data_IF_101113729025
#
_entry.id   IF_101113729025
#
_cell.length_a   1.000
_cell.length_b   1.000
_cell.length_c   1.000
_cell.angle_alpha   90.00
_cell.angle_beta   90.00
_cell.angle_gamma   90.00
#
_symmetry.space_group_name_H-M   'P 1'
#
loop_
_entity.id
_entity.type
_entity.pdbx_description
1 polymer ?
#
# COMPACT_ATOMS: atom_id res chain seq x y z
N UNK A 1 -12.66 22.05 21.87
CA UNK A 1 -12.91 22.12 20.03
C UNK A 1 -11.29 22.15 20.07
N UNK A 2 -11.08 21.64 19.15
CA UNK A 2 -9.19 22.33 19.24
C UNK A 2 -9.58 23.49 17.18
N UNK A 3 -8.90 24.29 17.50
CA UNK A 3 -8.50 25.12 15.79
C UNK A 3 -8.61 23.87 14.90
N UNK A 4 -8.15 22.51 14.85
CA UNK A 4 -7.78 21.16 14.19
C UNK A 4 -8.98 21.20 13.73
N UNK A 5 -10.00 21.00 14.24
CA UNK A 5 -11.36 20.38 14.03
C UNK A 5 -12.01 21.53 13.48
N UNK A 6 -12.10 22.55 13.98
CA UNK A 6 -12.91 23.85 12.96
C UNK A 6 -12.37 24.32 11.93
N UNK A 7 -11.15 24.22 11.42
CA UNK A 7 -10.45 24.12 10.14
C UNK A 7 -10.62 23.28 9.18
N UNK A 8 -10.67 21.57 9.51
CA UNK A 8 -10.93 20.39 9.21
C UNK A 8 -12.82 20.80 8.51
N UNK A 9 -13.89 21.02 9.23
CA UNK A 9 -14.76 21.59 8.88
C UNK A 9 -15.09 22.49 7.96
N UNK A 10 -14.25 23.42 7.89
CA UNK A 10 -14.05 24.39 7.06
C UNK A 10 -13.54 24.08 5.60
N UNK A 11 -12.98 23.38 5.46
CA UNK A 11 -11.92 22.34 4.56
C UNK A 11 -13.37 21.70 3.77
N UNK A 12 -14.04 20.83 5.07
CA UNK A 12 -14.99 20.29 3.96
C UNK A 12 -16.45 20.92 3.37
N UNK A 13 -15.98 21.90 3.92
CA UNK A 13 -17.68 23.00 3.69
C UNK A 13 -16.93 24.33 2.07
N UNK A 14 -15.46 23.91 2.12
CA UNK A 14 -14.86 24.52 0.53
C UNK A 14 -15.07 23.77 -0.05
N UNK A 15 -15.01 22.09 0.12
CA UNK A 15 -15.30 20.95 -0.42
C UNK A 15 -16.36 21.00 -1.61
N UNK A 16 -17.34 20.55 -0.20
CA UNK A 16 -19.02 21.02 -1.21
C UNK A 16 -18.72 22.12 -1.89
N UNK A 17 -18.45 23.21 -1.47
CA UNK A 17 -19.06 24.47 -2.19
C UNK A 17 -18.31 23.86 -3.66
N UNK A 18 -17.24 23.43 -3.91
CA UNK A 18 -16.08 22.94 -5.51
C UNK A 18 -17.56 22.01 -5.68
N UNK A 19 -17.92 21.15 -5.33
CA UNK A 19 -18.75 19.92 -5.83
C UNK A 19 -19.80 20.63 -6.39
N UNK A 20 -19.99 21.45 -5.71
CA UNK A 20 -21.63 22.12 -5.79
C UNK A 20 -21.77 22.93 -7.11
N UNK A 21 -20.55 23.77 -7.14
CA UNK A 21 -20.12 24.27 -8.23
C UNK A 21 -20.00 23.79 -9.83
N UNK A 22 -19.44 22.51 -9.43
CA UNK A 22 -19.33 21.69 -10.46
C UNK A 22 -19.97 20.86 -11.37
N UNK A 23 -21.43 20.32 -10.41
CA UNK A 23 -22.77 19.76 -10.88
C UNK A 23 -23.63 21.24 -11.25
N UNK A 24 -24.00 21.20 -12.48
CA UNK A 24 -25.00 21.57 -13.29
C UNK A 24 -26.26 21.61 -11.80
N UNK A 25 -26.72 23.32 -11.41
CA UNK A 25 -27.85 23.26 -10.67
C UNK A 25 -28.66 22.79 -10.31
N UNK A 26 -28.97 21.07 -9.94
CA UNK A 26 -30.08 20.03 -10.27
C UNK A 26 -30.03 19.15 -9.17
N UNK A 27 -28.70 19.49 -8.00
CA UNK A 27 -28.67 18.51 -7.07
C UNK A 27 -28.42 19.21 -6.03
N UNK A 28 -29.76 18.29 -4.82
CA UNK A 28 -29.78 19.22 -3.48
C UNK A 28 -28.84 17.91 -2.86
N UNK A 29 -27.65 18.22 -1.87
CA UNK A 29 -26.60 17.64 -1.47
C UNK A 29 -27.15 17.67 0.35
N UNK A 30 -27.88 16.29 0.66
CA UNK A 30 -28.04 16.57 2.19
C UNK A 30 -26.76 15.47 2.69
N UNK A 31 -26.25 16.02 3.78
CA UNK A 31 -25.19 15.42 4.49
C UNK A 31 -25.52 15.10 5.61
N UNK A 32 -25.71 13.38 5.42
CA UNK A 32 -26.07 12.98 6.35
C UNK A 32 -24.89 11.52 7.49
N UNK A 33 -24.37 12.33 8.12
CA UNK A 33 -23.44 11.85 9.11
C UNK A 33 -22.06 11.81 8.83
N UNK A 34 -20.95 11.97 9.79
CA UNK A 34 -19.46 12.03 9.42
C UNK A 34 -19.46 11.00 10.19
N UNK A 35 -18.95 9.98 9.96
CA UNK A 35 -18.38 8.83 10.07
C UNK A 35 -16.93 8.75 9.86
N UNK A 36 -15.71 8.53 10.51
CA UNK A 36 -14.28 8.17 9.37
C UNK A 36 -14.48 7.65 7.59
N UNK A 37 -15.67 7.36 7.93
CA UNK A 37 -15.46 7.43 5.70
C UNK A 37 -16.68 8.35 5.56
N UNK A 38 -16.73 9.16 4.92
CA UNK A 38 -17.47 10.34 4.62
C UNK A 38 -18.31 9.96 3.39
N UNK A 39 -19.82 9.25 4.12
CA UNK A 39 -21.23 9.36 3.10
C UNK A 39 -21.95 10.57 2.83
N UNK A 40 -21.64 10.69 0.97
CA UNK A 40 -22.56 11.89 0.86
C UNK A 40 -23.77 11.37 0.32
N UNK A 41 -24.95 11.78 0.15
CA UNK A 41 -26.13 11.52 -0.43
C UNK A 41 -26.46 12.60 -1.17
N UNK A 42 -26.36 12.44 -2.39
CA UNK A 42 -26.82 13.15 -3.70
C UNK A 42 -28.35 12.44 -4.35
N UNK A 43 -29.26 13.63 -4.61
CA UNK A 43 -30.27 13.35 -5.07
C UNK A 43 -30.41 14.03 -6.43
N UNK A 44 -31.27 13.28 -7.50
CA UNK A 44 -31.63 14.09 -8.24
C UNK A 44 -33.37 14.39 -8.29
N UNK A 45 -32.91 15.60 -8.41
CA UNK A 45 -34.66 16.60 -8.06
C UNK A 45 -35.87 15.98 -9.40
N UNK A 46 -35.12 15.80 -10.31
CA UNK A 46 -35.54 15.61 -11.19
C UNK A 46 -36.71 13.77 -11.32
N UNK A 47 -35.80 12.88 -11.23
CA UNK A 47 -35.87 11.23 -11.02
C UNK A 47 -36.47 11.33 -9.70
N UNK A 48 -36.14 11.15 -8.60
CA UNK A 48 -36.48 11.39 -7.31
C UNK A 48 -35.00 10.43 -6.75
N UNK A 49 -33.82 10.44 -7.48
CA UNK A 49 -33.29 9.19 -7.30
C UNK A 49 -32.06 9.52 -6.20
N UNK A 50 -32.01 8.53 -5.45
CA UNK A 50 -31.01 8.96 -4.14
C UNK A 50 -29.67 8.21 -4.14
N UNK A 51 -28.60 8.67 -4.77
CA UNK A 51 -27.32 7.89 -4.78
C UNK A 51 -26.30 8.05 -3.59
N UNK A 52 -26.21 7.30 -2.32
CA UNK A 52 -25.10 7.52 -1.59
C UNK A 52 -23.61 7.25 -2.43
N UNK A 53 -22.64 8.06 -1.97
CA UNK A 53 -21.72 8.54 -2.33
C UNK A 53 -20.61 8.20 -1.53
N UNK A 54 -19.95 7.12 -1.01
CA UNK A 54 -18.94 6.89 -0.44
C UNK A 54 -16.95 7.04 -1.13
N UNK A 55 -16.89 8.27 -0.19
CA UNK A 55 -15.44 8.81 -0.14
C UNK A 55 -14.26 8.65 1.25
N UNK A 56 -13.14 7.96 0.01
CA UNK A 56 -12.16 7.17 1.14
C UNK A 56 -11.54 8.76 1.37
N UNK A 57 -11.02 9.47 2.32
CA UNK A 57 -10.60 10.29 3.09
C UNK A 57 -8.64 9.86 3.27
N UNK A 58 -7.84 10.90 3.43
CA UNK A 58 -6.50 10.71 3.29
C UNK A 58 -6.01 12.05 3.94
N UNK A 59 -5.81 12.23 5.15
CA UNK A 59 -5.02 13.59 5.56
C UNK A 59 -3.72 13.48 5.28
N UNK A 60 -2.93 14.54 5.15
CA UNK A 60 -1.27 14.79 5.06
C UNK A 60 -0.66 15.36 6.31
N UNK A 61 -1.83 16.15 6.53
CA UNK A 61 -1.82 16.78 7.82
C UNK A 61 -1.46 16.01 9.50
N UNK A 62 -0.05 16.13 9.52
CA UNK A 62 0.24 15.20 10.88
C UNK A 62 1.45 14.32 9.60
N UNK A 63 1.56 13.30 10.37
CA UNK A 63 2.39 11.71 9.92
C UNK A 63 1.53 11.41 8.43
N UNK A 64 2.36 11.60 7.17
CA UNK A 64 1.61 10.56 6.19
C UNK A 64 0.76 9.37 6.31
N UNK A 65 -0.61 9.67 5.45
CA UNK A 65 -1.30 8.43 5.53
C UNK A 65 -0.73 6.86 5.41
N UNK A 66 -0.75 5.89 5.66
CA UNK A 66 -0.22 4.65 5.82
C UNK A 66 -2.08 3.98 4.03
N UNK A 67 -1.30 3.80 3.57
CA UNK A 67 -1.69 2.91 2.67
C UNK A 67 -2.21 1.18 2.76
N UNK A 68 -0.97 0.34 3.47
CA UNK A 68 -1.19 -0.73 3.54
C UNK A 68 -0.35 -0.77 4.95
N UNK A 69 -1.23 -1.13 6.16
CA UNK A 69 -0.27 -1.02 7.31
C UNK A 69 0.60 -2.42 7.68
N UNK A 70 1.55 -1.73 7.98
CA UNK A 70 2.56 -3.02 8.27
C UNK A 70 1.86 -4.21 9.58
N UNK A 71 1.72 -5.48 9.18
CA UNK A 71 1.28 -6.45 10.13
C UNK A 71 1.90 -7.68 10.02
N UNK A 72 2.50 -8.69 10.96
CA UNK A 72 2.66 -9.96 10.53
C UNK A 72 2.06 -10.55 9.47
N UNK A 73 0.79 -10.58 9.51
CA UNK A 73 -0.34 -10.91 8.00
C UNK A 73 0.34 -10.25 6.47
N UNK A 74 1.25 -9.82 6.72
CA UNK A 74 1.90 -8.66 5.54
C UNK A 74 3.44 -9.19 5.54
N UNK A 75 3.93 -10.33 6.16
CA UNK A 75 5.01 -10.85 6.29
C UNK A 75 5.34 -11.44 4.99
N UNK A 76 6.11 -11.52 4.03
CA UNK A 76 6.87 -12.45 2.56
C UNK A 76 7.99 -13.40 3.04
N UNK A 77 7.75 -14.72 3.19
CA UNK A 77 8.37 -15.40 3.57
C UNK A 77 9.41 -15.84 2.33
N UNK A 78 10.70 -16.00 2.54
CA UNK A 78 12.02 -16.05 1.58
C UNK A 78 13.06 -17.24 2.09
N UNK A 79 13.29 -18.13 1.65
CA UNK A 79 14.18 -19.40 1.99
C UNK A 79 15.80 -18.79 1.55
N UNK A 80 16.67 -18.90 2.47
CA UNK A 80 17.62 -18.30 2.46
C UNK A 80 18.62 -19.62 1.90
N UNK A 81 19.29 -19.98 1.26
CA UNK A 81 20.29 -21.16 0.50
C UNK A 81 22.01 -20.60 0.62
N UNK A 82 22.27 -21.22 1.54
CA UNK A 82 23.87 -21.17 1.62
C UNK A 82 24.13 -20.41 2.58
N UNK A 83 23.71 -20.46 3.67
CA UNK A 83 23.91 -19.83 4.86
C UNK A 83 23.84 -20.96 6.18
N UNK A 84 24.79 -20.92 7.01
CA UNK A 84 25.00 -22.20 8.50
C UNK A 84 24.39 -21.69 9.35
N UNK A 85 23.85 -22.18 9.84
CA UNK A 85 23.24 -21.73 11.61
C UNK A 85 24.22 -21.07 12.46
N UNK A 86 25.77 -21.47 12.28
CA UNK A 86 26.91 -20.37 12.82
C UNK A 86 26.56 -19.16 12.35
N UNK A 87 26.14 -18.89 10.74
CA UNK A 87 26.09 -17.74 10.44
C UNK A 87 24.66 -17.14 10.42
N UNK A 88 24.18 -17.79 10.48
CA UNK A 88 23.11 -17.36 10.88
C UNK A 88 22.64 -16.55 11.82
N UNK A 89 23.20 -17.58 12.94
CA UNK A 89 23.37 -16.59 14.52
C UNK A 89 24.06 -15.34 14.66
N UNK A 90 25.40 -15.34 13.51
CA UNK A 90 26.16 -13.93 13.57
C UNK A 90 25.41 -12.48 12.78
N UNK A 91 24.59 -13.26 11.58
CA UNK A 91 23.63 -12.33 11.19
C UNK A 91 22.96 -11.34 12.12
N UNK A 92 22.16 -12.49 12.70
CA UNK A 92 21.11 -12.30 14.03
C UNK A 92 21.70 -11.63 15.07
N UNK A 93 23.02 -11.49 15.42
CA UNK A 93 23.02 -10.57 16.43
C UNK A 93 23.43 -9.23 15.94
N UNK A 94 23.48 -8.80 14.70
CA UNK A 94 23.52 -7.61 14.32
C UNK A 94 22.65 -6.28 14.93
N UNK A 95 22.95 -5.82 15.97
CA UNK A 95 21.93 -4.58 16.01
C UNK A 95 22.55 -3.52 16.11
N UNK A 96 22.94 -3.08 14.72
CA UNK A 96 23.32 -1.48 14.56
C UNK A 96 22.34 -0.75 14.11
N UNK A 97 22.15 0.60 14.09
CA UNK A 97 21.20 1.22 13.48
C UNK A 97 20.44 0.96 12.05
N UNK A 98 21.66 0.30 11.37
CA UNK A 98 20.84 -0.11 10.15
C UNK A 98 20.86 -1.56 9.73
N UNK A 99 20.40 -1.92 11.10
CA UNK A 99 20.43 -3.57 11.21
C UNK A 99 19.78 -4.61 9.67
N UNK A 100 18.76 -3.82 9.39
CA UNK A 100 18.15 -4.54 8.51
C UNK A 100 18.88 -4.55 7.18
N UNK A 101 19.55 -3.27 6.79
CA UNK A 101 20.99 -3.35 5.64
C UNK A 101 22.20 -4.32 5.96
N UNK A 102 22.65 -4.38 7.15
CA UNK A 102 23.96 -5.14 6.96
C UNK A 102 23.51 -6.22 7.54
N UNK A 103 22.73 -6.74 7.92
CA UNK A 103 21.92 -8.41 7.62
C UNK A 103 21.87 -8.83 6.53
N UNK A 104 21.34 -7.66 5.75
CA UNK A 104 21.05 -8.37 4.27
C UNK A 104 22.65 -8.47 3.32
N UNK A 105 23.68 -7.30 3.51
CA UNK A 105 24.61 -7.31 3.40
C UNK A 105 26.03 -8.42 3.84
N UNK A 106 25.36 -8.90 5.08
CA UNK A 106 25.87 -9.95 5.39
C UNK A 106 25.77 -11.45 4.95
N UNK A 107 24.43 -11.40 4.60
CA UNK A 107 23.75 -12.49 3.87
C UNK A 107 24.47 -12.60 2.41
N UNK A 108 24.88 -11.70 1.31
CA UNK A 108 25.30 -11.41 0.37
C UNK A 108 26.98 -11.86 0.44
N UNK A 109 27.46 -11.52 1.34
CA UNK A 109 29.13 -11.27 2.01
C UNK A 109 29.33 -13.22 1.96
N UNK A 110 28.23 -13.95 2.52
CA UNK A 110 28.45 -15.45 2.48
C UNK A 110 28.15 -16.22 1.64
N UNK A 111 27.45 -15.34 0.76
CA UNK A 111 27.17 -15.86 -0.66
C UNK A 111 26.06 -16.47 -0.59
N UNK A 112 25.00 -16.18 0.47
CA UNK A 112 23.68 -16.85 0.23
C UNK A 112 22.92 -16.16 -0.88
N UNK A 113 21.70 -16.75 -0.88
CA UNK A 113 20.66 -16.74 -1.74
C UNK A 113 19.02 -16.78 -1.23
N UNK A 114 18.37 -15.56 -1.43
CA UNK A 114 17.49 -15.26 -0.89
C UNK A 114 16.57 -15.31 -2.03
N UNK A 115 15.43 -16.27 -1.80
CA UNK A 115 14.25 -17.00 -2.74
C UNK A 115 13.18 -16.45 -2.06
N UNK A 116 12.49 -16.08 -2.63
CA UNK A 116 10.37 -15.95 -2.44
C UNK A 116 10.12 -17.25 -2.40
N UNK A 117 9.80 -17.99 -1.44
CA UNK A 117 9.05 -19.03 -0.64
C UNK A 117 7.46 -18.84 -0.90
N UNK A 118 6.92 -17.75 0.20
CA UNK A 118 5.81 -17.55 0.21
C UNK A 118 4.98 -16.66 1.04
N UNK A 119 4.20 -16.39 2.11
CA UNK A 119 3.50 -15.74 2.95
C UNK A 119 3.14 -16.69 3.83
N UNK A 120 3.10 -15.52 5.24
CA UNK A 120 2.98 -15.81 6.56
C UNK A 120 1.37 -15.85 6.45
N UNK A 121 0.34 -15.42 5.99
CA UNK A 121 -0.75 -15.61 5.97
C UNK A 121 -1.64 -15.99 4.66
N UNK A 122 -2.24 -17.00 4.65
CA UNK A 122 -2.86 -17.68 3.63
C UNK A 122 -3.96 -16.68 2.88
N UNK A 123 -4.78 -16.05 3.93
CA UNK A 123 -6.03 -14.74 3.51
C UNK A 123 -5.34 -13.32 2.78
N UNK A 124 -4.30 -13.38 3.46
CA UNK A 124 -3.58 -12.17 1.97
C UNK A 124 -2.70 -12.67 0.88
N UNK A 125 -2.36 -13.63 0.92
CA UNK A 125 -1.83 -14.55 -0.25
C UNK A 125 -3.01 -14.35 -1.23
N UNK A 126 -4.45 -15.05 -0.73
CA UNK A 126 -5.52 -15.26 -1.66
C UNK A 126 -6.11 -13.64 -2.33
N UNK A 127 -6.14 -12.71 -1.06
CA UNK A 127 -6.45 -11.49 -1.74
C UNK A 127 -5.65 -11.10 -2.52
N UNK A 128 -4.09 -10.94 -2.80
CA UNK A 128 -3.33 -10.49 -3.37
C UNK A 128 -3.30 -11.35 -4.88
N UNK A 129 -4.09 -12.63 -4.90
CA UNK A 129 -3.90 -13.46 -6.11
C UNK A 129 -5.45 -12.73 -6.87
N UNK A 130 -6.03 -12.40 -6.26
CA UNK A 130 -7.49 -12.03 -6.28
C UNK A 130 -6.98 -10.39 -7.67
N UNK A 131 -6.64 -9.97 -7.28
CA UNK A 131 -6.01 -8.75 -7.61
C UNK A 131 -5.16 -9.65 -8.81
N UNK A 132 -4.17 -9.90 -8.86
CA UNK A 132 -3.64 -10.68 -9.89
C UNK A 132 -2.86 -11.68 -9.28
N UNK A 133 -2.97 -12.91 -10.38
CA UNK A 133 -1.99 -14.33 -10.05
C UNK A 133 -0.62 -14.17 -9.54
N UNK A 134 0.05 -13.34 -10.34
CA UNK A 134 1.42 -13.35 -9.61
C UNK A 134 1.68 -11.85 -8.85
N UNK A 135 0.55 -11.47 -8.40
CA UNK A 135 0.89 -10.09 -7.75
C UNK A 135 1.85 -10.48 -6.09
N UNK A 136 1.44 -11.56 -5.92
CA UNK A 136 2.56 -11.97 -4.53
C UNK A 136 4.07 -12.24 -4.93
N UNK A 137 4.63 -12.82 -6.33
CA UNK A 137 5.95 -12.85 -6.40
C UNK A 137 6.71 -11.57 -7.03
N UNK A 138 5.26 -10.60 -7.52
CA UNK A 138 5.79 -9.10 -8.12
C UNK A 138 6.11 -8.13 -6.47
N UNK A 139 5.22 -8.35 -5.59
CA UNK A 139 5.66 -7.57 -4.39
C UNK A 139 7.25 -8.51 -3.69
N UNK A 140 7.15 -9.63 -3.84
CA UNK A 140 7.97 -10.44 -3.35
C UNK A 140 9.51 -9.62 -3.92
N UNK A 141 9.81 -9.47 -5.30
CA UNK A 141 10.98 -9.28 -6.04
C UNK A 141 10.59 -7.52 -5.19
N UNK A 142 9.90 -6.81 -5.71
CA UNK A 142 9.73 -5.37 -4.74
C UNK A 142 10.25 -5.41 -4.00
N UNK A 143 10.14 -6.23 -2.93
CA UNK A 143 10.56 -5.74 -1.22
C UNK A 143 12.00 -6.54 -1.31
N UNK A 144 12.38 -7.47 -2.27
CA UNK A 144 13.80 -7.66 -2.40
C UNK A 144 14.90 -6.20 -2.90
N UNK A 145 14.45 -5.57 -3.94
CA UNK A 145 14.90 -4.39 -3.85
C UNK A 145 14.88 -3.44 -3.14
N UNK A 146 13.91 -2.61 -2.44
CA UNK A 146 13.69 -2.11 -1.47
C UNK A 146 14.57 -2.45 -0.58
N UNK A 147 14.99 -3.93 0.34
CA UNK A 147 15.78 -4.09 1.25
C UNK A 147 17.17 -4.02 0.95
N UNK A 148 17.47 -4.39 -0.43
CA UNK A 148 19.10 -4.35 -0.80
C UNK A 148 19.75 -3.10 -1.49
N UNK A 149 18.52 -2.18 -1.98
CA UNK A 149 19.03 -0.97 -2.56
C UNK A 149 19.20 -0.05 -2.18
N UNK A 150 18.16 0.25 -0.89
CA UNK A 150 17.71 1.36 -0.42
C UNK A 150 16.73 2.16 -0.67
N UNK A 151 16.19 1.48 -1.97
CA UNK A 151 15.02 2.50 -2.93
C UNK A 151 13.62 2.31 -2.17
N UNK A 152 13.02 3.22 -1.68
CA UNK A 152 11.82 3.41 -1.51
C UNK A 152 10.30 3.54 -2.44
N UNK A 153 10.88 4.37 -3.25
CA UNK A 153 9.77 5.15 -3.72
C UNK A 153 8.85 4.00 -5.04
N UNK A 154 7.38 3.80 -4.55
CA UNK A 154 7.02 2.64 -5.61
C UNK A 154 7.44 2.96 -6.93
N UNK A 155 6.99 4.29 -7.43
CA UNK A 155 7.62 4.16 -8.88
C UNK A 155 8.59 3.51 -9.14
N UNK A 156 10.07 3.99 -8.71
CA UNK A 156 11.44 3.32 -8.82
C UNK A 156 11.46 1.56 -8.79
N UNK A 157 11.07 1.57 -7.69
CA UNK A 157 10.95 0.14 -7.36
C UNK A 157 10.05 -0.72 -8.80
N UNK A 158 9.33 -0.07 -8.75
CA UNK A 158 8.46 -1.31 -10.14
C UNK A 158 9.19 -0.83 -11.57
N UNK A 159 9.50 -0.02 -11.50
CA UNK A 159 10.95 0.38 -12.68
C UNK A 159 11.54 -0.89 -12.94
N UNK A 160 12.28 -0.76 -11.34
CA UNK A 160 13.15 -1.75 -11.17
C UNK A 160 13.33 -3.22 -11.58
N UNK A 161 11.68 -3.36 -11.01
CA UNK A 161 11.70 -4.79 -11.57
C UNK A 161 10.97 -4.95 -12.95
N UNK A 162 10.65 -3.86 -13.20
CA UNK A 162 10.56 -3.92 -14.80
C UNK A 162 11.56 -4.40 -15.64
N UNK A 163 12.97 -3.40 -15.47
CA UNK A 163 13.79 -3.70 -15.78
C UNK A 163 15.11 -5.16 -15.98
N UNK A 164 14.50 -5.81 -14.85
CA UNK A 164 15.40 -6.97 -14.56
C UNK A 164 14.00 -8.12 -15.13
N UNK A 165 12.97 -7.97 -14.86
CA UNK A 165 12.09 -8.74 -15.63
C UNK A 165 12.31 -10.40 -15.12
N UNK A 166 12.00 -10.53 -14.05
CA UNK A 166 12.25 -12.03 -13.07
C UNK A 166 11.04 -12.49 -13.05
N UNK A 167 9.68 -12.18 -13.48
CA UNK A 167 8.99 -13.60 -13.83
C UNK A 167 8.37 -13.73 -15.34
N UNK A 168 9.98 -12.80 -16.28
CA UNK A 168 10.05 -13.48 -18.07
C UNK A 168 8.57 -12.44 -18.64
N UNK A 169 7.80 -11.50 -18.62
CA UNK A 169 7.13 -11.21 -19.67
C UNK A 169 7.41 -10.47 -20.52
N UNK A 170 8.61 -10.53 -20.59
CA UNK A 170 8.88 -9.74 -21.60
C UNK A 170 8.59 -8.12 -21.92
N UNK A 171 8.18 -7.15 -21.13
CA UNK A 171 7.48 -6.47 -20.89
C UNK A 171 7.10 -5.79 -19.66
N UNK A 172 8.21 -4.40 -18.92
CA UNK A 172 7.91 -3.71 -18.24
C UNK A 172 6.69 -3.19 -17.74
N UNK A 173 6.06 -2.75 -18.58
CA UNK A 173 4.68 -1.96 -18.80
C UNK A 173 3.44 -3.11 -18.16
N UNK A 174 4.09 -4.00 -18.01
CA UNK A 174 2.98 -5.23 -17.45
C UNK A 174 3.23 -5.28 -15.91
N UNK A 175 4.10 -5.46 -15.51
CA UNK A 175 4.40 -5.26 -13.98
C UNK A 175 4.16 -3.53 -13.00
N UNK A 176 3.84 -2.63 -14.50
CA UNK A 176 3.58 -1.28 -13.75
C UNK A 176 1.88 -1.22 -13.95
N UNK A 177 1.28 -1.55 -14.58
CA UNK A 177 -0.09 -1.96 -15.08
C UNK A 177 -0.69 -2.78 -13.43
N UNK A 178 0.40 -4.07 -13.35
CA UNK A 178 -0.08 -5.10 -12.43
C UNK A 178 0.09 -4.36 -10.98
N UNK A 179 0.80 -3.52 -10.66
CA UNK A 179 1.39 -2.83 -9.33
C UNK A 179 0.11 -1.63 -9.24
N UNK A 180 -0.02 -0.74 -9.94
CA UNK A 180 -0.93 -0.07 -10.22
C UNK A 180 -2.38 -0.12 -9.52
N UNK A 181 -2.39 -1.38 -10.34
CA UNK A 181 -4.32 -2.37 -9.66
C UNK A 181 -3.75 -2.90 -8.05
N UNK A 182 -2.99 -2.83 -7.60
CA UNK A 182 -2.69 -3.34 -6.25
C UNK A 182 -2.78 -2.05 -5.27
N UNK A 183 -2.14 -1.00 -5.57
CA UNK A 183 -2.21 0.19 -5.00
C UNK A 183 -3.15 0.58 -4.88
N UNK A 184 -4.65 0.71 -6.19
CA UNK A 184 -5.44 1.24 -6.24
C UNK A 184 -6.48 0.48 -4.99
N UNK A 185 -6.43 -1.28 -5.43
CA UNK A 185 -7.24 -2.34 -4.27
C UNK A 185 -7.09 -1.67 -2.63
N UNK A 186 -5.82 -1.63 -2.70
CA UNK A 186 -5.21 -0.82 -1.61
C UNK A 186 -6.20 0.27 -0.69
N UNK A 187 -6.36 1.17 -1.66
CA UNK A 187 -7.13 2.30 -1.59
C UNK A 187 -8.41 2.59 -1.44
N UNK A 188 -8.86 1.44 -2.42
CA UNK A 188 -10.85 1.29 -2.34
C UNK A 188 -11.35 0.36 -1.12
N UNK A 189 -9.95 -0.45 -0.35
CA UNK A 189 -10.76 -1.06 0.42
C UNK A 189 -10.19 -2.57 1.14
N UNK A 190 -9.26 -2.69 -0.18
CA UNK A 190 -8.95 -4.53 0.57
C UNK A 190 -7.97 -4.27 1.69
N UNK A 191 -8.09 -5.03 2.71
CA UNK A 191 -7.46 -4.99 3.90
C UNK A 191 -6.82 -6.84 4.33
N UNK A 192 -5.35 -6.00 4.18
CA UNK A 192 -5.02 -7.57 4.21
C UNK A 192 -5.12 -8.70 5.62
N UNK A 193 -5.89 -8.02 6.75
CA UNK A 193 -6.71 -8.86 7.90
C UNK A 193 -7.92 -9.67 7.28
N UNK A 194 -8.72 -9.12 6.29
CA UNK A 194 -9.90 -9.93 6.14
C UNK A 194 -9.92 -10.37 4.90
N UNK A 195 -10.63 -11.33 4.47
CA UNK A 195 -11.35 -12.09 3.15
C UNK A 195 -11.87 -10.55 2.37
N UNK A 196 -11.45 -10.42 1.19
CA UNK A 196 -11.63 -9.51 0.06
C UNK A 196 -12.56 -10.59 -0.70
N UNK A 197 -13.45 -9.28 -1.36
CA UNK A 197 -14.29 -10.20 -2.61
C UNK A 197 -14.09 -9.75 -3.75
N UNK A 198 -13.08 -8.82 -3.78
CA UNK A 198 -13.11 -8.28 -4.86
C UNK A 198 -13.49 -7.19 -5.17
N UNK A 199 -14.53 -6.66 -4.43
CA UNK A 199 -15.36 -5.08 -4.40
C UNK A 199 -14.57 -4.35 -4.29
N UNK A 200 -14.91 -2.95 -4.63
CA UNK A 200 -14.64 -1.77 -4.00
C UNK A 200 -14.86 -1.22 -2.92
N UNK A 201 -14.85 -0.96 -1.59
CA UNK A 201 -15.43 -0.51 -0.65
C UNK A 201 -16.01 1.36 -0.79
N UNK A 202 -15.40 1.48 -1.76
CA UNK A 202 -15.05 2.96 -1.96
C UNK A 202 -16.20 2.91 -3.86
N UNK A 203 -17.05 3.55 -3.93
CA UNK A 203 -17.40 3.59 -5.15
C UNK A 203 -17.35 5.00 -5.90
N UNK A 204 -17.14 5.82 -5.23
CA UNK A 204 -17.37 6.91 -6.27
C UNK A 204 -16.32 7.75 -5.90
N UNK A 205 -15.09 7.83 -5.52
CA UNK A 205 -13.87 8.96 -4.86
C UNK A 205 -13.09 8.55 -3.60
N UNK A 206 -12.19 8.92 -4.35
CA UNK A 206 -10.70 9.26 -2.72
C UNK A 206 -10.62 10.84 -2.87
N UNK A 207 -10.33 11.06 -1.70
CA UNK A 207 -9.66 12.72 -1.50
C UNK A 207 -8.41 12.91 -0.43
N UNK A 208 -7.68 13.44 -0.86
CA UNK A 208 -6.53 13.47 -0.44
C UNK A 208 -5.95 15.03 0.28
N UNK A 209 -6.56 14.96 1.41
CA UNK A 209 -5.85 16.56 1.67
C UNK A 209 -4.19 16.92 2.02
N UNK A 210 -3.60 17.35 1.35
CA UNK A 210 -2.15 17.76 1.44
C UNK A 210 -2.04 18.88 2.76
N UNK A 211 -0.39 18.27 3.00
CA UNK A 211 -0.03 18.53 4.45
C UNK A 211 0.47 20.54 4.14
N UNK A 212 -0.30 21.20 3.26
CA UNK A 212 -0.45 22.51 2.54
C UNK A 212 -1.50 23.14 2.98
N UNK A 213 -2.89 22.26 2.70
CA UNK A 213 -4.11 22.19 2.92
C UNK A 213 -4.93 22.43 1.61
N UNK A 214 -4.30 21.89 0.61
CA UNK A 214 -4.65 21.57 -0.63
C UNK A 214 -5.46 19.93 -0.56
N UNK A 215 -6.79 20.36 -1.22
CA UNK A 215 -7.35 19.04 -1.22
C UNK A 215 -7.87 18.47 -2.71
N UNK A 216 -6.88 17.47 -3.25
CA UNK A 216 -7.28 16.69 -4.32
C UNK A 216 -8.13 15.72 -4.61
N UNK A 217 -9.12 16.03 -4.60
CA UNK A 217 -10.32 14.93 -5.29
C UNK A 217 -10.09 13.78 -6.30
N UNK A 218 -10.02 12.90 -6.43
CA UNK A 218 -10.08 11.85 -7.68
C UNK A 218 -11.29 11.40 -7.69
N UNK A 219 -12.22 11.23 -8.83
CA UNK A 219 -13.47 10.90 -9.14
C UNK A 219 -12.92 9.15 -9.91
N UNK A 220 -13.35 8.05 -9.72
CA UNK A 220 -13.19 6.95 -10.10
C UNK A 220 -13.42 6.96 -11.50
N UNK A 221 -13.92 7.54 -12.10
CA UNK A 221 -14.35 8.18 -13.23
C UNK A 221 -12.94 8.34 -14.73
N UNK A 222 -11.67 9.33 -13.71
CA UNK A 222 -10.86 9.29 -13.58
C UNK A 222 -9.43 7.91 -13.12
N UNK A 223 -10.06 7.09 -13.39
CA UNK A 223 -9.41 5.82 -12.48
C UNK A 223 -7.84 5.83 -12.85
N UNK A 224 -6.97 6.05 -14.13
CA UNK A 224 -6.22 5.82 -14.78
C UNK A 224 -5.28 7.11 -14.36
N UNK A 225 -5.63 8.12 -13.81
CA UNK A 225 -5.40 9.56 -13.30
C UNK A 225 -4.98 8.74 -11.43
N UNK A 226 -5.65 8.58 -11.14
CA UNK A 226 -5.70 8.37 -9.20
C UNK A 226 -5.00 7.12 -9.39
N UNK A 227 -4.65 6.04 -10.17
CA UNK A 227 -3.43 5.10 -10.26
C UNK A 227 -1.99 5.29 -10.44
N UNK A 228 -1.99 6.84 -11.31
CA UNK A 228 -0.69 7.03 -11.84
C UNK A 228 -0.52 8.03 -10.33
N UNK A 229 -1.37 8.59 -9.56
CA UNK A 229 -1.78 9.54 -8.71
C UNK A 229 -0.77 8.55 -7.36
N UNK A 230 -1.45 7.14 -7.03
CA UNK A 230 -1.15 6.31 -6.13
C UNK A 230 0.92 6.13 -6.39
N UNK A 231 0.65 5.62 -7.49
CA UNK A 231 2.57 5.31 -8.29
C UNK A 231 3.24 5.96 -7.93
N UNK A 232 2.62 7.46 -7.76
CA UNK A 232 3.87 8.70 -8.23
C UNK A 232 3.86 8.90 -6.82
N UNK A 233 2.96 8.75 -5.70
CA UNK A 233 3.11 9.55 -4.31
C UNK A 233 3.12 8.30 -2.90
N UNK A 234 3.53 7.01 -3.45
CA UNK A 234 3.98 6.13 -2.34
C UNK A 234 5.41 5.61 -2.29
N UNK A 235 5.50 5.39 -1.35
CA UNK A 235 6.86 4.30 -0.84
C UNK A 235 6.54 3.51 0.29
N UNK A 236 7.03 2.34 -0.22
CA UNK A 236 7.83 1.34 1.04
C UNK A 236 8.18 1.83 2.39
N UNK A 237 7.93 1.66 3.44
CA UNK A 237 8.49 1.79 4.80
C UNK A 237 9.18 0.53 5.64
N UNK A 238 9.78 0.64 6.19
CA UNK A 238 10.75 -0.30 6.86
C UNK A 238 10.17 -0.24 8.16
N UNK A 239 9.47 -1.20 8.29
CA UNK A 239 8.72 -1.64 9.87
C UNK A 239 9.20 -1.94 10.77
N UNK A 240 8.63 -2.22 12.02
CA UNK A 240 9.50 -2.48 12.74
C UNK A 240 9.80 -4.38 12.69
N UNK A 241 11.13 -4.38 12.80
CA UNK A 241 11.77 -5.69 13.15
C UNK A 241 11.18 -6.99 14.05
N UNK A 242 10.94 -6.31 15.41
CA UNK A 242 11.01 -7.16 16.83
C UNK A 242 9.37 -7.16 16.51
N UNK A 243 8.37 -6.11 16.15
CA UNK A 243 7.12 -5.96 16.57
C UNK A 243 6.36 -7.05 15.41
N UNK A 244 6.91 -6.82 14.31
CA UNK A 244 6.24 -7.65 13.30
C UNK A 244 7.11 -9.51 12.67
N UNK A 245 7.93 -9.19 13.40
CA UNK A 245 9.12 -10.57 13.52
C UNK A 245 9.76 -10.73 12.26
N UNK A 246 10.26 -9.74 11.39
CA UNK A 246 11.31 -10.06 10.33
C UNK A 246 12.24 -9.53 9.97
N UNK A 247 12.87 -9.82 9.38
CA UNK A 247 14.46 -9.40 9.48
C UNK A 247 15.48 -10.33 9.91
N UNK A 248 15.01 -11.18 10.67
CA UNK A 248 15.65 -12.83 11.43
C UNK A 248 15.96 -13.68 10.54
N UNK A 249 16.92 -14.59 10.46
CA UNK A 249 16.93 -16.11 10.21
C UNK A 249 16.83 -16.77 11.38
N UNK A 250 15.31 -17.63 10.51
CA UNK A 250 15.16 -18.76 11.58
C UNK A 250 15.10 -19.94 10.57
N UNK A 251 15.15 -21.41 10.70
CA UNK A 251 15.13 -22.63 10.88
C UNK A 251 13.93 -22.76 10.64
N UNK A 252 13.06 -23.83 9.51
CA UNK A 252 12.27 -24.79 9.57
C UNK A 252 12.30 -26.06 8.85
N UNK A 253 12.26 -27.09 9.35
CA UNK A 253 12.67 -28.21 8.59
C UNK A 253 14.19 -28.42 7.92
N UNK A 254 15.27 -28.08 8.58
CA UNK A 254 16.27 -28.01 7.84
C UNK A 254 17.22 -27.06 6.81
N UNK A 255 15.79 -25.99 6.77
CA UNK A 255 16.01 -24.67 5.93
C UNK A 255 15.60 -23.62 6.54
N UNK A 256 17.18 -22.69 6.08
CA UNK A 256 16.60 -21.29 6.59
C UNK A 256 15.90 -20.86 5.75
N UNK A 257 15.38 -19.92 6.63
CA UNK A 257 14.25 -18.54 6.05
C UNK A 257 14.15 -17.50 6.34
N UNK A 258 14.17 -16.30 6.30
CA UNK A 258 13.66 -15.00 6.37
C UNK A 258 12.34 -14.19 6.03
N UNK A 259 11.65 -13.43 7.01
CA UNK A 259 10.41 -12.84 6.60
C UNK A 259 10.83 -11.07 6.52
N UNK A 260 10.28 -10.98 5.28
CA UNK A 260 9.96 -9.30 4.96
C UNK A 260 9.14 -8.97 4.83
N UNK A 261 8.77 -7.52 5.79
CA UNK A 261 7.24 -6.90 6.11
C UNK A 261 6.86 -5.88 5.18
N UNK A 262 5.89 -5.89 4.45
CA UNK A 262 5.32 -5.33 3.67
C UNK A 262 4.67 -4.17 3.76
N UNK A 263 4.89 -3.03 3.98
CA UNK A 263 4.36 -1.31 4.26
C UNK A 263 3.98 -0.48 3.58
N UNK A 264 2.84 -0.44 2.47
CA UNK A 264 3.02 0.60 1.86
C UNK A 264 2.62 2.33 2.31
N UNK A 265 2.67 3.16 2.32
CA UNK A 265 2.51 5.01 2.93
C UNK A 265 2.31 5.86 1.46
N UNK A 266 1.72 6.96 1.79
CA UNK A 266 2.23 8.18 1.42
C UNK A 266 3.22 8.78 1.24
N UNK A 267 4.61 9.50 0.32
CA UNK A 267 5.31 9.97 0.88
C UNK A 267 4.93 11.44 1.70
#
# INVERSE_FOLDING_TARGET
MTNDYLNEIAQYSKLFSVIRKNSDNNFNTTILNIRTDNVMQIQDIHTNYAKHIEFSMKSEMGNAPILLNANKITNFIYRVDGITHEQANEINAIETRNKIKDRMAKIREYGGKITYSGMNHTGFKRNLIMIDSSMPQILANMLLYFYNEDVKECKTLVKMIGEHDPLEYGDAMIYEYKFKKFLCSCALGMKPAKPWDGLEEVDDGYIVVKADGKILSYHINNRNFFEQYLLDNTIFEKASTTKYESMNLYEEDGQMYIKMNLQVRFQ
#
